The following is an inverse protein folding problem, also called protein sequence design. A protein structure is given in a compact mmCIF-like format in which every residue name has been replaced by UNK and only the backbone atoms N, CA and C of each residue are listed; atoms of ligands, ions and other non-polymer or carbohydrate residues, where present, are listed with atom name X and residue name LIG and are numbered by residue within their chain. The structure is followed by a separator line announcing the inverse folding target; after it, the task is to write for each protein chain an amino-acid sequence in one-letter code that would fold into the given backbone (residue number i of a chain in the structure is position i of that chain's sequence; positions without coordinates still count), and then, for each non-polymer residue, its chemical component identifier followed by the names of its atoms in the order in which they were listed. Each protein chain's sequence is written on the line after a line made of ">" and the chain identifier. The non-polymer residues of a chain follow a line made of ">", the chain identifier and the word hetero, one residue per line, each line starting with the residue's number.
data_IF_510922253806
#
_entry.id   IF_510922253806
#
_cell.length_a   1.000
_cell.length_b   1.000
_cell.length_c   1.000
_cell.angle_alpha   90.00
_cell.angle_beta   90.00
_cell.angle_gamma   90.00
#
_symmetry.space_group_name_H-M   'P 1'
#
loop_
_entity.id
_entity.type
_entity.pdbx_description
1 polymer ?
#
# COMPACT_ATOMS: atom_id res chain seq x y z
N UNK A 1 46.19 1.71 12.86
CA UNK A 1 44.85 1.36 11.81
C UNK A 1 44.65 2.13 10.89
N UNK A 2 44.76 1.51 9.58
CA UNK A 2 44.54 2.17 8.14
C UNK A 2 42.94 2.94 7.99
N UNK A 3 42.90 4.19 7.13
CA UNK A 3 41.40 4.30 7.08
C UNK A 3 40.91 3.15 6.17
N UNK A 4 39.83 2.89 6.42
CA UNK A 4 39.13 1.66 5.50
C UNK A 4 39.16 2.74 4.27
N UNK A 5 39.32 1.85 2.86
CA UNK A 5 38.84 2.75 1.68
C UNK A 5 37.27 2.33 1.59
N UNK A 6 37.00 3.52 1.51
CA UNK A 6 35.41 3.05 1.48
C UNK A 6 35.27 3.87 -0.84
N UNK A 7 35.09 2.27 -0.75
CA UNK A 7 34.76 2.65 -2.65
C UNK A 7 33.14 2.95 -3.08
N UNK A 8 32.75 3.95 -3.28
CA UNK A 8 32.19 4.35 -3.96
C UNK A 8 30.92 2.90 -5.03
N UNK A 9 30.19 2.46 -4.74
CA UNK A 9 29.54 1.43 -5.13
C UNK A 9 28.30 2.48 -5.77
N UNK A 10 29.19 2.52 -7.18
CA UNK A 10 27.57 3.01 -8.16
C UNK A 10 26.58 1.83 -8.21
N UNK A 11 25.40 2.22 -8.41
CA UNK A 11 24.00 1.66 -8.38
C UNK A 11 24.52 0.45 -9.51
N UNK A 12 24.12 -0.63 -8.97
CA UNK A 12 24.04 -2.06 -10.22
C UNK A 12 23.71 -1.91 -11.25
N UNK A 13 23.95 -1.58 -12.32
CA UNK A 13 23.31 -1.90 -13.53
C UNK A 13 21.73 -2.71 -13.15
N UNK A 14 20.80 -2.61 -13.38
CA UNK A 14 19.95 -3.48 -12.70
C UNK A 14 19.44 -4.79 -13.36
N UNK A 15 19.45 -6.01 -13.03
CA UNK A 15 19.76 -7.21 -13.39
C UNK A 15 18.39 -7.12 -14.41
N UNK A 16 18.92 -7.99 -15.42
CA UNK A 16 17.78 -8.38 -16.53
C UNK A 16 17.62 -9.69 -16.10
N UNK A 17 16.21 -9.30 -15.28
CA UNK A 17 15.52 -10.62 -14.61
C UNK A 17 15.65 -12.00 -15.25
N UNK A 18 16.73 -12.90 -14.95
CA UNK A 18 16.03 -14.10 -15.58
C UNK A 18 14.57 -14.53 -15.82
N UNK A 19 14.02 -15.16 -16.79
CA UNK A 19 12.99 -15.61 -17.23
C UNK A 19 12.32 -16.23 -16.70
N UNK A 20 12.90 -17.14 -15.59
CA UNK A 20 12.48 -18.71 -15.42
C UNK A 20 11.84 -18.90 -13.81
N UNK A 21 10.90 -18.04 -13.23
CA UNK A 21 10.45 -17.93 -12.03
C UNK A 21 9.05 -17.00 -12.09
N UNK A 22 8.78 -16.63 -13.07
CA UNK A 22 8.02 -15.97 -13.38
C UNK A 22 6.34 -17.30 -13.93
N UNK A 23 5.49 -17.18 -13.43
CA UNK A 23 4.23 -17.77 -13.75
C UNK A 23 4.36 -17.20 -15.07
N UNK A 24 3.59 -18.56 -16.44
CA UNK A 24 3.92 -18.16 -17.70
C UNK A 24 3.35 -16.74 -17.53
N UNK A 25 3.09 -15.73 -18.61
CA UNK A 25 2.66 -14.68 -19.29
C UNK A 25 1.37 -15.05 -19.38
N UNK A 26 0.07 -14.13 -18.89
CA UNK A 26 -1.09 -14.66 -19.32
C UNK A 26 -1.76 -14.38 -20.95
N UNK A 27 -1.73 -15.15 -21.38
CA UNK A 27 -2.08 -15.21 -22.66
C UNK A 27 -3.08 -14.10 -23.21
N UNK A 28 -3.47 -13.40 -22.49
CA UNK A 28 -4.85 -12.35 -22.61
C UNK A 28 -3.90 -10.88 -22.75
N UNK A 29 -2.54 -10.89 -22.50
CA UNK A 29 -1.80 -9.64 -22.64
C UNK A 29 -1.92 -9.09 -24.02
N UNK A 30 -2.04 -7.56 -23.80
CA UNK A 30 -2.20 -6.45 -24.95
C UNK A 30 -0.80 -6.36 -25.75
N UNK A 31 0.53 -5.88 -24.76
CA UNK A 31 1.40 -5.29 -24.49
C UNK A 31 2.35 -6.41 -23.98
N UNK A 32 3.46 -6.73 -24.49
CA UNK A 32 4.87 -7.84 -23.82
C UNK A 32 5.64 -6.80 -22.88
N UNK A 33 6.24 -5.39 -23.40
CA UNK A 33 7.28 -4.88 -22.39
C UNK A 33 6.72 -3.52 -22.03
N UNK A 34 7.12 -2.80 -21.22
CA UNK A 34 6.92 -1.15 -21.20
C UNK A 34 8.82 -0.69 -21.11
N UNK A 35 8.44 0.08 -21.59
CA UNK A 35 10.33 0.64 -21.84
C UNK A 35 10.00 2.07 -20.92
N UNK A 36 10.10 2.28 -19.64
CA UNK A 36 10.31 3.54 -18.93
C UNK A 36 11.43 4.08 -18.22
N UNK A 37 11.56 5.67 -19.13
CA UNK A 37 13.40 5.93 -19.02
C UNK A 37 14.26 4.52 -19.81
N UNK A 38 15.49 4.37 -18.88
CA UNK A 38 16.49 3.11 -19.10
C UNK A 38 16.23 2.14 -18.93
N UNK A 39 14.90 1.71 -17.85
CA UNK A 39 14.62 0.89 -17.63
C UNK A 39 13.17 0.29 -18.99
N UNK A 40 13.50 -1.39 -18.72
CA UNK A 40 12.39 -2.13 -19.69
C UNK A 40 12.23 -3.26 -18.81
N UNK A 41 10.79 -3.68 -18.86
CA UNK A 41 10.50 -5.07 -17.88
C UNK A 41 8.96 -5.04 -18.58
N UNK A 42 8.69 -6.61 -18.31
CA UNK A 42 7.88 -7.38 -18.79
C UNK A 42 6.04 -6.83 -18.02
N UNK A 43 5.11 -6.33 -19.07
CA UNK A 43 4.17 -6.34 -18.25
C UNK A 43 3.08 -7.78 -17.75
N UNK A 44 2.17 -7.79 -17.19
CA UNK A 44 1.58 -8.52 -16.05
C UNK A 44 0.33 -9.04 -16.58
N UNK A 45 -0.45 -8.12 -16.93
CA UNK A 45 -1.98 -8.01 -17.39
C UNK A 45 -1.78 -6.85 -18.67
N UNK A 46 -2.95 -7.41 -18.99
CA UNK A 46 -3.38 -5.87 -19.99
C UNK A 46 -4.07 -4.50 -19.54
N UNK A 47 -3.88 -3.81 -20.79
CA UNK A 47 -4.47 -2.46 -20.41
C UNK A 47 -4.82 -1.46 -21.76
N UNK A 48 -5.82 -0.96 -21.19
CA UNK A 48 -6.70 -0.34 -22.17
C UNK A 48 -6.24 0.91 -22.92
N UNK A 49 -4.65 0.60 -23.62
CA UNK A 49 -4.21 2.02 -23.97
C UNK A 49 -4.89 2.07 -25.80
N UNK A 50 -5.06 3.50 -26.19
CA UNK A 50 -5.77 3.99 -27.93
C UNK A 50 -5.48 3.33 -28.68
N UNK A 51 -5.99 2.93 -29.62
CA UNK A 51 -6.17 1.88 -30.74
C UNK A 51 -5.22 2.53 -31.46
N UNK A 52 -5.11 3.70 -31.43
CA UNK A 52 -3.67 4.22 -32.13
C UNK A 52 -2.42 3.55 -31.39
N UNK A 53 -2.40 3.45 -30.32
CA UNK A 53 -0.95 2.18 -29.76
C UNK A 53 -0.79 1.43 -30.11
N UNK A 54 -2.79 0.46 -29.95
CA UNK A 54 -2.46 -0.74 -30.16
C UNK A 54 -2.88 -1.58 -31.42
N UNK A 55 -3.15 -0.22 -32.58
CA UNK A 55 -3.64 -0.81 -33.39
C UNK A 55 -4.69 -1.07 -33.56
N UNK A 56 -5.71 -0.60 -35.21
CA UNK A 56 -6.98 -1.03 -35.56
C UNK A 56 -7.14 -2.57 -35.36
N UNK A 57 -7.77 -2.85 -34.85
CA UNK A 57 -8.34 -4.89 -35.75
C UNK A 57 -9.24 -3.95 -36.74
N UNK A 58 -8.34 -4.56 -38.25
CA UNK A 58 -9.27 -4.32 -39.11
C UNK A 58 -10.22 -4.99 -39.27
N UNK A 59 -11.50 -4.41 -39.08
CA UNK A 59 -12.88 -4.83 -39.42
C UNK A 59 -12.66 -4.05 -40.81
N UNK A 60 -12.08 -3.98 -41.87
CA UNK A 60 -12.56 -3.62 -43.27
C UNK A 60 -13.74 -5.31 -43.81
N UNK A 61 -14.82 -4.85 -43.86
CA UNK A 61 -16.72 -5.61 -44.14
C UNK A 61 -16.70 -4.29 -45.15
N UNK A 62 -16.31 -4.62 -46.56
CA UNK A 62 -16.89 -4.04 -47.75
C UNK A 62 -18.29 -3.48 -47.68
N UNK A 63 -18.30 -2.13 -47.69
CA UNK A 63 -20.07 -1.60 -48.43
C UNK A 63 -19.64 -1.77 -49.81
N UNK A 64 -20.23 -3.11 -50.29
CA UNK A 64 -20.94 -3.54 -51.96
C UNK A 64 -21.67 -4.43 -52.05
N UNK A 65 -22.60 -3.69 -53.11
CA UNK A 65 -23.57 -4.52 -53.55
C UNK A 65 -24.50 -5.80 -53.39
N UNK A 66 -25.43 -5.76 -52.65
CA UNK A 66 -26.45 -7.12 -53.03
C UNK A 66 -26.32 -7.39 -55.12
N UNK A 67 -26.47 -8.61 -55.33
CA UNK A 67 -27.32 -9.32 -55.57
C UNK A 67 -27.03 -10.79 -55.56
N UNK A 68 -27.74 -11.79 -55.68
CA UNK A 68 -28.05 -13.17 -56.40
C UNK A 68 -26.86 -14.02 -56.47
N UNK A 69 -27.07 -15.43 -56.30
CA UNK A 69 -27.91 -16.90 -55.86
C UNK A 69 -26.70 -18.04 -56.15
N UNK A 70 -27.50 -18.93 -55.25
CA UNK A 70 -27.44 -20.65 -55.36
C UNK A 70 -25.65 -21.37 -55.57
N UNK A 71 -25.52 -21.91 -54.35
CA UNK A 71 -25.66 -23.40 -54.16
C UNK A 71 -24.15 -24.17 -53.32
N UNK A 72 -25.24 -25.32 -52.59
CA UNK A 72 -25.02 -26.58 -52.31
C UNK A 72 -23.45 -26.73 -51.84
N UNK A 73 -23.52 -27.04 -50.72
CA UNK A 73 -22.74 -28.71 -50.21
C UNK A 73 -21.58 -28.55 -49.10
N UNK A 74 -20.91 -28.90 -48.08
CA UNK A 74 -20.34 -29.93 -47.72
C UNK A 74 -19.05 -28.91 -47.20
N UNK A 75 -18.05 -29.17 -46.00
CA UNK A 75 -17.51 -29.80 -45.65
C UNK A 75 -17.08 -28.66 -44.31
N UNK A 76 -16.83 -29.89 -43.20
CA UNK A 76 -15.78 -30.47 -41.97
C UNK A 76 -15.74 -29.16 -40.83
N UNK A 77 -16.19 -28.82 -39.18
CA UNK A 77 -15.51 -28.41 -38.92
C UNK A 77 -14.35 -27.85 -38.87
N UNK A 78 -14.05 -26.51 -39.35
CA UNK A 78 -12.42 -25.85 -39.44
C UNK A 78 -12.71 -25.15 -38.10
N UNK A 79 -11.92 -25.39 -37.63
CA UNK A 79 -11.03 -24.51 -36.00
C UNK A 79 -11.47 -23.14 -36.32
N UNK A 80 -12.48 -22.42 -35.71
CA UNK A 80 -12.09 -20.94 -35.20
C UNK A 80 -10.82 -20.96 -35.02
N UNK A 81 -9.59 -20.32 -36.09
CA UNK A 81 -8.72 -18.99 -36.00
C UNK A 81 -9.41 -17.98 -34.92
N UNK A 82 -8.64 -18.74 -32.95
CA UNK A 82 -8.52 -18.17 -32.41
C UNK A 82 -7.50 -16.49 -32.73
N UNK A 83 -7.56 -15.92 -33.68
CA UNK A 83 -7.23 -14.42 -33.71
C UNK A 83 -6.56 -13.70 -32.92
N UNK A 84 -5.33 -13.57 -32.29
CA UNK A 84 -5.01 -13.31 -31.49
C UNK A 84 -4.85 -11.62 -31.45
N UNK A 85 -5.50 -10.69 -31.06
CA UNK A 85 -4.96 -9.40 -30.93
C UNK A 85 -3.46 -9.01 -30.83
N UNK A 86 -2.97 -8.16 -32.21
CA UNK A 86 -1.69 -7.99 -32.17
C UNK A 86 -1.06 -7.43 -31.10
N UNK A 87 0.03 -8.40 -30.55
CA UNK A 87 0.87 -7.58 -29.07
C UNK A 87 1.73 -6.69 -29.74
N UNK A 88 1.75 -5.35 -28.64
CA UNK A 88 2.04 -4.59 -29.11
C UNK A 88 3.68 -5.15 -28.67
N UNK A 89 4.53 -5.46 -29.23
CA UNK A 89 5.99 -5.77 -28.49
C UNK A 89 6.30 -4.46 -27.19
N UNK A 90 6.52 -3.65 -27.40
CA UNK A 90 7.31 -1.91 -26.55
C UNK A 90 5.97 -1.42 -26.27
N UNK A 91 6.07 -0.79 -25.53
CA UNK A 91 5.18 0.42 -24.86
C UNK A 91 6.09 1.47 -24.35
N UNK A 92 6.73 2.46 -24.97
CA UNK A 92 7.31 3.52 -24.35
C UNK A 92 6.89 4.25 -23.88
N UNK A 93 7.11 4.59 -22.34
CA UNK A 93 6.98 5.44 -21.48
C UNK A 93 7.39 6.49 -21.11
N UNK A 94 7.03 7.76 -20.56
CA UNK A 94 7.64 8.77 -20.63
C UNK A 94 7.77 9.02 -19.02
N UNK A 95 9.27 8.75 -18.18
CA UNK A 95 8.95 8.60 -16.44
C UNK A 95 8.56 9.76 -15.75
N UNK A 96 8.59 11.09 -16.45
CA UNK A 96 7.76 11.92 -15.67
C UNK A 96 6.17 12.67 -15.62
N UNK A 97 5.69 12.55 -16.78
CA UNK A 97 4.35 12.44 -17.22
C UNK A 97 4.19 11.21 -17.60
N UNK A 98 3.92 10.14 -17.94
CA UNK A 98 3.69 8.54 -18.36
C UNK A 98 3.11 8.89 -19.75
N UNK A 99 3.02 10.21 -20.39
CA UNK A 99 2.93 10.04 -22.02
C UNK A 99 3.38 8.57 -22.35
N UNK A 100 3.05 8.14 -23.53
CA UNK A 100 3.16 6.98 -24.03
C UNK A 100 3.27 7.04 -25.86
N UNK A 101 3.92 6.41 -25.93
CA UNK A 101 4.32 5.95 -27.20
C UNK A 101 4.77 4.63 -27.93
N UNK A 102 4.07 4.26 -29.47
CA UNK A 102 4.98 2.74 -29.45
C UNK A 102 5.77 3.39 -30.81
N UNK A 103 6.03 4.59 -30.88
CA UNK A 103 7.24 5.13 -31.56
C UNK A 103 8.35 5.52 -30.65
N UNK A 104 10.02 4.63 -30.91
CA UNK A 104 10.87 5.24 -29.98
C UNK A 104 11.40 7.00 -30.56
N UNK A 105 11.41 7.04 -31.67
CA UNK A 105 11.61 8.54 -31.93
C UNK A 105 11.12 9.41 -31.59
N UNK A 106 9.15 9.35 -31.68
CA UNK A 106 8.17 10.01 -30.87
C UNK A 106 8.30 10.33 -29.51
N UNK A 107 8.79 9.19 -28.94
CA UNK A 107 8.60 9.34 -27.18
C UNK A 107 10.30 10.36 -26.92
N UNK A 108 10.90 9.68 -27.81
CA UNK A 108 12.49 10.14 -27.67
C UNK A 108 12.75 11.59 -27.46
N UNK A 109 11.89 12.35 -28.54
CA UNK A 109 12.16 13.23 -28.52
C UNK A 109 10.76 14.43 -27.25
N UNK A 110 10.10 13.83 -26.84
CA UNK A 110 9.11 14.22 -26.08
C UNK A 110 10.05 14.01 -24.56
N UNK A 111 10.49 12.96 -24.58
CA UNK A 111 11.16 12.55 -23.11
C UNK A 111 12.61 13.59 -22.70
N UNK A 112 13.10 13.94 -23.90
CA UNK A 112 14.12 14.99 -23.68
C UNK A 112 13.81 16.66 -23.09
N UNK A 113 12.59 16.68 -23.55
CA UNK A 113 12.04 17.92 -23.21
C UNK A 113 11.27 17.81 -22.01
N UNK A 114 10.47 16.61 -21.82
CA UNK A 114 9.95 16.63 -20.61
C UNK A 114 11.13 16.53 -19.28
N UNK A 115 11.37 15.98 -19.43
CA UNK A 115 12.90 15.66 -18.38
C UNK A 115 13.55 17.35 -18.07
N UNK A 116 13.76 18.12 -19.15
CA UNK A 116 14.69 19.16 -18.91
C UNK A 116 13.67 20.23 -17.65
N UNK A 117 12.28 19.77 -17.53
CA UNK A 117 11.25 20.38 -16.77
C UNK A 117 11.44 20.39 -15.22
N UNK A 118 12.28 18.64 -15.06
CA UNK A 118 12.02 18.21 -13.89
C UNK A 118 10.75 18.23 -13.03
N UNK A 119 9.80 18.36 -13.17
CA UNK A 119 8.81 18.80 -13.11
C UNK A 119 7.75 17.14 -12.72
N UNK A 120 7.42 17.20 -11.23
CA UNK A 120 6.68 16.24 -10.44
C UNK A 120 5.22 16.88 -10.03
N UNK A 121 3.82 16.80 -10.68
CA UNK A 121 2.91 16.73 -10.78
C UNK A 121 2.56 16.97 -8.72
N UNK A 122 1.47 18.08 -8.77
CA UNK A 122 0.97 18.03 -7.29
C UNK A 122 2.02 19.12 -6.25
N UNK A 123 1.94 18.25 -5.24
CA UNK A 123 2.93 18.86 -3.87
C UNK A 123 3.23 17.81 -3.26
N UNK A 124 4.66 18.24 -2.37
CA UNK A 124 4.89 17.45 -1.77
C UNK A 124 4.35 17.57 -0.94
N UNK A 125 4.16 16.38 -0.31
CA UNK A 125 3.78 16.47 1.60
C UNK A 125 4.34 15.44 2.50
N UNK A 126 5.51 15.07 1.88
CA UNK A 126 6.44 14.15 2.86
C UNK A 126 7.65 13.97 2.07
N UNK A 127 9.18 13.71 3.23
CA UNK A 127 10.11 13.45 2.85
C UNK A 127 10.25 12.59 3.88
N UNK A 128 10.92 11.41 3.69
CA UNK A 128 11.45 10.28 4.17
C UNK A 128 12.72 10.78 4.81
N UNK A 129 13.07 10.14 6.44
CA UNK A 129 14.41 10.23 7.05
C UNK A 129 15.01 9.94 6.49
N UNK A 130 16.33 10.49 6.02
CA UNK A 130 17.18 9.53 5.81
C UNK A 130 17.62 8.84 6.51
N UNK A 131 17.87 7.66 6.06
CA UNK A 131 18.11 6.48 6.87
C UNK A 131 18.80 4.99 6.40
N UNK A 132 18.63 4.12 7.25
CA UNK A 132 19.10 2.44 6.37
C UNK A 132 17.62 1.94 6.59
N UNK A 133 18.00 1.02 5.22
CA UNK A 133 16.61 0.23 5.10
C UNK A 133 16.93 -0.93 4.32
N UNK A 134 16.03 -1.81 5.09
CA UNK A 134 16.21 -3.40 4.51
C UNK A 134 15.87 -3.67 2.81
N UNK A 135 16.45 -3.80 2.42
CA UNK A 135 15.79 -4.15 0.60
C UNK A 135 16.61 -5.80 0.68
N UNK A 136 15.55 -6.67 -0.21
CA UNK A 136 15.83 -7.85 -0.58
C UNK A 136 16.35 -7.53 -1.59
N UNK A 137 17.82 -7.98 -1.70
CA UNK A 137 18.80 -7.96 -3.06
C UNK A 137 18.55 -9.46 -3.63
N UNK A 138 18.47 -9.96 -4.89
CA UNK A 138 18.60 -11.28 -5.68
C UNK A 138 20.37 -11.52 -5.48
N UNK A 139 20.52 -12.79 -5.00
CA UNK A 139 22.18 -13.51 -4.76
C UNK A 139 22.35 -14.37 -5.63
N UNK A 140 22.65 -13.18 -7.04
CA UNK A 140 22.89 -14.21 -8.18
C UNK A 140 23.76 -15.58 -7.40
N UNK A 141 24.03 -17.12 -7.71
CA UNK A 141 24.46 -17.96 -7.06
C UNK A 141 25.68 -18.03 -7.93
N UNK A 142 26.70 -17.30 -7.39
CA UNK A 142 28.22 -17.41 -7.56
C UNK A 142 28.99 -17.88 -6.93
N UNK A 143 28.70 -19.78 -7.23
CA UNK A 143 30.13 -21.01 -6.77
C UNK A 143 30.81 -20.85 -7.65
N UNK A 144 32.13 -20.73 -7.10
CA UNK A 144 33.33 -20.80 -7.52
C UNK A 144 33.87 -21.58 -8.91
N UNK A 145 35.06 -21.23 -9.46
CA UNK A 145 35.64 -21.94 -10.85
C UNK A 145 35.49 -23.33 -10.82
N UNK A 146 34.31 -24.11 -11.35
CA UNK A 146 34.45 -25.82 -11.28
C UNK A 146 33.55 -26.71 -11.42
N UNK A 147 32.17 -26.18 -10.97
CA UNK A 147 30.84 -27.16 -11.28
C UNK A 147 30.58 -27.03 -12.71
N UNK A 148 30.14 -28.12 -13.33
CA UNK A 148 29.36 -28.02 -14.62
C UNK A 148 28.41 -28.15 -14.00
N UNK A 149 27.55 -27.14 -14.94
CA UNK A 149 25.48 -27.00 -14.73
C UNK A 149 24.20 -27.86 -14.69
N UNK A 150 24.03 -28.41 -13.92
CA UNK A 150 22.45 -29.40 -13.72
C UNK A 150 21.25 -28.59 -14.37
N UNK A 151 20.55 -29.21 -15.46
CA UNK A 151 19.84 -28.21 -15.62
C UNK A 151 18.61 -27.99 -14.90
N UNK A 152 18.11 -27.01 -14.80
CA UNK A 152 16.62 -26.97 -13.66
C UNK A 152 16.87 -26.76 -12.46
N UNK A 153 16.30 -25.85 -11.65
CA UNK A 153 16.20 -24.94 -10.15
C UNK A 153 17.53 -23.82 -10.09
N UNK A 154 17.37 -22.63 -10.86
CA UNK A 154 18.15 -21.85 -10.14
C UNK A 154 16.93 -20.82 -9.53
N UNK A 155 16.95 -21.36 -8.11
CA UNK A 155 15.59 -20.90 -7.21
C UNK A 155 16.96 -19.54 -6.88
N UNK A 156 16.34 -18.56 -7.39
CA UNK A 156 16.99 -16.97 -6.93
C UNK A 156 17.31 -16.54 -5.26
N UNK A 157 17.71 -17.37 -4.52
CA UNK A 157 17.84 -16.93 -3.38
C UNK A 157 17.95 -14.95 -2.65
N UNK A 158 16.89 -14.91 -2.23
CA UNK A 158 16.86 -12.86 -1.85
C UNK A 158 17.50 -13.23 -0.64
N UNK A 159 18.39 -12.32 -0.29
CA UNK A 159 19.46 -11.75 0.83
C UNK A 159 18.89 -10.22 1.27
N UNK A 160 18.59 -10.34 2.65
CA UNK A 160 18.44 -8.82 3.56
C UNK A 160 19.70 -8.26 3.13
N UNK A 161 19.86 -7.09 3.16
CA UNK A 161 20.82 -6.02 2.58
C UNK A 161 20.32 -4.42 3.13
N UNK A 162 21.34 -4.09 4.21
CA UNK A 162 20.78 -2.59 4.75
C UNK A 162 21.51 -1.79 3.44
N UNK A 163 20.21 -1.18 3.46
CA UNK A 163 21.51 -0.37 2.06
C UNK A 163 21.03 1.23 2.70
N UNK A 164 21.82 2.14 3.05
CA UNK A 164 21.93 3.70 3.43
C UNK A 164 21.92 4.66 1.98
N UNK A 165 20.67 5.54 2.28
CA UNK A 165 20.27 5.94 1.27
C UNK A 165 20.60 7.13 1.04
N UNK A 166 20.82 7.39 -0.32
CA UNK A 166 21.86 8.37 -1.13
C UNK A 166 20.95 9.82 -1.55
N UNK A 167 20.09 9.18 -1.66
CA UNK A 167 18.79 10.51 -2.58
C UNK A 167 17.75 10.62 -0.89
N UNK A 168 16.52 11.44 -1.72
CA UNK A 168 15.92 11.63 -0.77
C UNK A 168 14.65 10.93 -1.69
N UNK A 169 13.46 10.56 -0.43
CA UNK A 169 12.59 10.11 -0.63
C UNK A 169 11.17 10.34 -0.52
N UNK A 170 10.36 10.89 -1.49
CA UNK A 170 9.69 11.54 -0.88
C UNK A 170 8.01 11.51 -1.58
N UNK A 171 6.63 11.83 -0.99
CA UNK A 171 5.33 11.80 -1.38
C UNK A 171 4.58 12.69 -1.78
N UNK A 172 4.29 12.56 -2.91
CA UNK A 172 3.66 14.46 -4.08
C UNK A 172 2.24 13.69 -3.71
N UNK A 173 1.52 14.53 -3.27
CA UNK A 173 0.10 14.23 -3.56
C UNK A 173 -0.85 15.18 -4.71
N UNK A 174 -1.28 14.39 -5.91
CA UNK A 174 -1.80 14.79 -7.02
C UNK A 174 -3.13 14.16 -6.88
N UNK A 175 -3.81 15.59 -7.14
CA UNK A 175 -5.12 16.06 -7.06
C UNK A 175 -5.80 15.49 -8.67
N UNK A 176 -6.51 14.15 -9.17
CA UNK A 176 -7.14 13.51 -9.95
C UNK A 176 -8.00 14.77 -11.22
N UNK A 177 -8.51 15.48 -9.96
CA UNK A 177 -9.25 16.48 -11.15
C UNK A 177 -8.53 17.75 -11.84
N UNK A 178 -7.45 18.06 -11.39
CA UNK A 178 -6.52 18.94 -11.42
C UNK A 178 -5.57 18.21 -12.65
N UNK A 179 -5.12 17.19 -12.55
CA UNK A 179 -3.71 16.94 -13.04
C UNK A 179 -4.65 15.23 -14.10
N UNK A 180 -5.78 15.75 -14.57
CA UNK A 180 -6.61 14.67 -15.67
C UNK A 180 -5.79 13.31 -15.93
N UNK A 181 -4.93 14.38 -17.25
CA UNK A 181 -4.42 13.51 -18.29
C UNK A 181 -3.04 12.46 -17.67
N UNK A 182 -2.12 13.36 -16.87
CA UNK A 182 -1.53 12.68 -16.13
C UNK A 182 -2.13 11.22 -15.20
N UNK A 183 -3.21 11.87 -14.40
CA UNK A 183 -3.59 10.16 -13.55
C UNK A 183 -4.24 9.37 -14.69
N UNK A 184 -4.60 9.79 -15.65
CA UNK A 184 -5.18 8.71 -17.11
C UNK A 184 -4.09 7.76 -17.30
N UNK A 185 -3.00 8.45 -17.68
CA UNK A 185 -1.52 8.04 -18.25
C UNK A 185 -0.88 6.73 -17.22
N UNK A 186 -1.12 7.59 -15.94
CA UNK A 186 -0.59 6.69 -14.49
C UNK A 186 -1.35 5.24 -14.74
N UNK A 187 -2.73 5.74 -14.58
CA UNK A 187 -3.83 4.63 -14.02
C UNK A 187 -3.23 3.54 -15.63
N UNK A 188 -3.30 4.11 -16.57
CA UNK A 188 -3.18 3.22 -18.10
C UNK A 188 -2.06 2.41 -17.56
N UNK A 189 -0.99 2.67 -16.95
CA UNK A 189 0.08 2.55 -16.60
C UNK A 189 -0.15 1.52 -16.02
N UNK A 190 -0.53 1.80 -14.49
CA UNK A 190 -1.02 0.77 -13.57
C UNK A 190 -1.50 -0.55 -13.69
N UNK A 191 -2.07 -0.68 -14.61
CA UNK A 191 -3.36 -1.73 -15.10
C UNK A 191 -2.12 -2.64 -15.91
N UNK A 192 -1.06 -2.52 -15.96
CA UNK A 192 -0.11 -3.34 -16.81
C UNK A 192 -0.07 -4.38 -15.15
N UNK A 193 -0.12 -3.81 -14.73
CA UNK A 193 0.50 -4.58 -12.92
C UNK A 193 -0.44 -4.92 -11.87
N UNK A 194 -1.54 -4.55 -12.49
CA UNK A 194 -2.99 -4.56 -11.02
C UNK A 194 -4.25 -5.48 -12.20
N UNK A 195 -4.43 -6.60 -11.48
CA UNK A 195 -5.64 -7.10 -12.69
C UNK A 195 -6.75 -6.32 -12.29
N UNK A 196 -6.95 -5.88 -11.10
CA UNK A 196 -8.48 -6.04 -10.87
C UNK A 196 -8.42 -4.44 -11.01
N UNK A 197 -8.11 -3.30 -11.66
CA UNK A 197 -8.20 -2.23 -11.34
C UNK A 197 -9.23 -1.76 -12.41
N UNK A 198 -10.10 -1.26 -12.01
CA UNK A 198 -11.31 -0.93 -12.84
C UNK A 198 -11.66 0.66 -13.35
N UNK A 199 -10.85 1.43 -12.17
CA UNK A 199 -10.78 2.98 -13.01
C UNK A 199 -9.66 3.30 -13.73
N UNK A 200 -9.28 3.91 -14.78
CA UNK A 200 -8.81 4.51 -15.51
C UNK A 200 -8.48 5.68 -16.25
N UNK A 201 -9.67 5.96 -16.27
CA UNK A 201 -10.74 7.44 -17.17
C UNK A 201 -10.89 8.35 -16.17
N UNK A 202 -11.96 7.63 -15.81
CA UNK A 202 -12.44 8.96 -14.86
C UNK A 202 -11.54 8.63 -13.42
N UNK A 203 -10.53 9.46 -13.19
CA UNK A 203 -9.91 9.77 -12.00
C UNK A 203 -10.21 10.79 -11.26
N UNK A 204 -11.32 11.62 -11.70
CA UNK A 204 -11.46 13.03 -11.16
C UNK A 204 -11.45 13.12 -9.60
N UNK A 205 -12.35 11.51 -8.97
CA UNK A 205 -13.07 11.24 -7.81
C UNK A 205 -11.64 10.80 -6.96
N UNK A 206 -10.37 10.95 -7.18
CA UNK A 206 -9.02 10.12 -6.66
C UNK A 206 -8.45 11.19 -6.33
N UNK A 207 -7.75 10.91 -5.25
CA UNK A 207 -6.10 11.50 -4.90
C UNK A 207 -5.28 10.68 -5.24
N UNK A 208 -3.63 10.93 -6.20
CA UNK A 208 -2.71 9.85 -6.42
C UNK A 208 -1.46 10.36 -5.29
N UNK A 209 -0.93 9.65 -4.69
CA UNK A 209 0.42 9.69 -3.74
C UNK A 209 1.15 9.36 -3.98
N UNK A 210 2.30 9.97 -5.18
CA UNK A 210 3.33 9.62 -5.77
C UNK A 210 4.71 9.23 -4.97
N UNK A 211 5.24 8.07 -5.04
CA UNK A 211 6.90 7.84 -4.87
C UNK A 211 7.51 8.13 -5.30
N UNK A 212 8.14 9.49 -5.14
CA UNK A 212 9.40 9.77 -5.66
C UNK A 212 10.50 9.55 -4.91
N UNK A 213 11.78 9.50 -5.82
CA UNK A 213 13.36 9.33 -5.26
C UNK A 213 13.96 10.16 -6.20
N UNK A 214 14.40 11.52 -5.39
CA UNK A 214 15.32 12.38 -5.88
C UNK A 214 16.77 11.75 -5.53
N UNK A 215 17.72 11.87 -6.51
CA UNK A 215 19.20 11.44 -6.81
C UNK A 215 19.71 12.54 -5.94
N UNK A 216 21.40 12.44 -5.47
CA UNK A 216 22.00 13.61 -4.63
C UNK A 216 22.06 13.95 -5.63
N UNK A 217 22.89 15.76 -5.85
CA UNK A 217 23.56 15.80 -6.75
C UNK A 217 24.68 15.31 -7.14
N UNK A 218 24.88 15.34 -8.49
CA UNK A 218 26.24 15.12 -9.00
C UNK A 218 27.18 15.86 -8.56
N UNK A 219 28.98 15.19 -8.02
CA UNK A 219 29.45 16.17 -7.70
C UNK A 219 30.35 16.51 -8.90
N UNK A 220 30.58 17.55 -8.54
CA UNK A 220 31.01 18.35 -9.89
C UNK A 220 32.69 17.57 -10.26
N UNK A 221 32.55 16.77 -11.34
CA UNK A 221 34.05 16.66 -11.66
C UNK A 221 34.99 18.02 -12.06
N UNK A 222 36.21 17.38 -12.23
CA UNK A 222 37.25 18.38 -12.47
C UNK A 222 37.46 18.76 -13.53
N UNK A 223 36.77 18.66 -14.47
CA UNK A 223 36.73 18.79 -16.43
C UNK A 223 35.49 19.58 -16.13
N UNK A 224 35.08 20.71 -15.32
CA UNK A 224 34.23 21.79 -15.17
C UNK A 224 33.30 21.94 -16.11
N UNK A 225 32.61 20.58 -16.15
CA UNK A 225 31.43 20.86 -16.79
C UNK A 225 30.38 20.59 -15.77
N UNK A 226 29.41 21.77 -15.81
CA UNK A 226 27.72 21.92 -14.74
C UNK A 226 27.41 20.34 -14.92
N UNK A 227 27.05 20.25 -13.61
CA UNK A 227 26.33 18.23 -13.58
C UNK A 227 24.73 18.53 -13.89
N UNK A 228 24.52 17.35 -14.62
CA UNK A 228 23.15 17.09 -15.15
C UNK A 228 22.78 17.39 -14.03
N UNK A 229 21.54 17.85 -14.59
CA UNK A 229 19.95 18.31 -13.52
C UNK A 229 19.48 16.72 -12.38
N UNK A 230 19.60 17.47 -11.65
CA UNK A 230 18.95 16.32 -10.71
C UNK A 230 17.11 15.87 -11.11
N UNK A 231 17.34 14.69 -11.65
CA UNK A 231 16.05 13.94 -12.11
C UNK A 231 15.07 13.38 -11.44
N UNK A 232 13.97 14.42 -10.76
CA UNK A 232 13.10 13.23 -9.29
C UNK A 232 12.71 12.00 -10.58
N UNK A 233 12.77 10.46 -10.01
CA UNK A 233 12.12 9.65 -10.61
C UNK A 233 10.91 8.89 -9.71
N UNK A 234 9.75 8.74 -10.52
CA UNK A 234 8.47 8.05 -10.00
C UNK A 234 8.76 6.78 -9.83
N UNK A 235 8.76 6.37 -8.75
CA UNK A 235 8.83 4.85 -8.66
C UNK A 235 7.69 4.14 -7.88
N UNK A 236 6.88 4.53 -7.52
CA UNK A 236 5.44 3.97 -7.05
C UNK A 236 4.12 4.90 -7.02
N UNK A 237 2.93 4.42 -6.17
CA UNK A 237 2.02 5.74 -6.15
C UNK A 237 0.73 4.39 -4.98
N UNK A 238 0.19 5.20 -4.68
CA UNK A 238 -0.93 4.37 -4.27
C UNK A 238 -2.21 5.71 -4.63
N UNK A 239 -3.52 5.40 -5.13
CA UNK A 239 -4.72 5.76 -5.04
C UNK A 239 -5.49 5.90 -3.46
N UNK A 240 -5.93 7.24 -3.63
CA UNK A 240 -7.48 7.60 -2.47
C UNK A 240 -8.37 7.61 -3.18
N UNK A 241 -9.78 7.30 -3.06
CA UNK A 241 -11.03 7.72 -3.52
C UNK A 241 -10.89 9.42 -2.38
N UNK A 242 -11.48 10.53 -3.21
CA UNK A 242 -11.91 11.74 -2.33
C UNK A 242 -13.05 11.39 -1.30
N UNK A 243 -13.93 10.62 -1.93
CA UNK A 243 -15.29 10.18 -1.24
C UNK A 243 -15.44 8.13 -0.81
N UNK A 244 -14.44 7.66 -0.05
CA UNK A 244 -15.03 6.23 0.23
C UNK A 244 -15.89 6.51 0.89
N UNK A 245 -17.41 5.30 0.57
CA UNK A 245 -18.23 4.56 1.21
C UNK A 245 -17.73 4.06 2.17
N UNK A 246 -16.88 2.72 1.83
CA UNK A 246 -16.11 1.93 2.45
C UNK A 246 -15.28 2.58 3.78
N UNK A 247 -15.07 3.72 3.50
CA UNK A 247 -14.03 4.40 4.46
C UNK A 247 -12.58 4.01 4.12
N UNK A 248 -11.92 3.63 2.89
CA UNK A 248 -11.35 2.63 2.11
C UNK A 248 -9.80 4.23 2.25
N UNK A 249 -9.09 3.94 2.59
CA UNK A 249 -7.89 4.82 3.00
C UNK A 249 -7.00 4.38 1.78
N UNK A 250 -7.12 3.49 1.24
CA UNK A 250 -6.02 3.01 -0.51
C UNK A 250 -7.18 2.20 -0.89
N UNK A 251 -6.95 2.37 -2.43
CA UNK A 251 -7.83 2.21 -3.49
C UNK A 251 -6.80 1.02 -4.09
N UNK A 252 -6.00 2.23 -4.79
CA UNK A 252 -4.99 1.04 -5.99
C UNK A 252 -3.61 1.01 -5.02
N UNK A 253 -2.59 0.50 -5.08
CA UNK A 253 -1.17 0.47 -4.76
C UNK A 253 -0.62 0.06 -5.25
N UNK A 254 0.92 0.67 -5.95
CA UNK A 254 1.79 0.02 -6.73
C UNK A 254 3.22 0.62 -6.77
N UNK A 255 3.73 -0.61 -6.37
CA UNK A 255 5.43 -0.34 -6.43
C UNK A 255 5.94 -0.71 -7.90
N UNK A 256 6.48 0.19 -8.97
CA UNK A 256 6.82 -0.10 -10.23
C UNK A 256 7.63 -1.31 -10.01
N UNK A 257 7.46 -2.68 -11.00
CA UNK A 257 8.65 -3.60 -10.79
C UNK A 257 10.11 -3.42 -10.73
N UNK A 258 10.44 -2.89 -11.11
CA UNK A 258 11.80 -2.49 -10.85
C UNK A 258 12.47 -2.21 -9.29
N UNK A 259 11.54 -1.65 -8.60
CA UNK A 259 11.54 -0.90 -7.07
C UNK A 259 10.51 -1.70 -6.22
N UNK A 260 10.40 -2.41 -6.55
CA UNK A 260 9.96 -4.05 -5.62
C UNK A 260 11.13 -4.38 -4.81
N UNK A 261 10.14 -5.27 -3.45
CA UNK A 261 11.49 -6.00 -2.73
C UNK A 261 12.27 -5.01 -1.93
N UNK A 262 11.94 -3.76 -2.10
CA UNK A 262 13.12 -2.34 -1.32
C UNK A 262 12.59 -1.74 -0.47
N UNK A 263 11.23 -2.55 0.73
CA UNK A 263 10.81 -1.62 1.44
C UNK A 263 9.81 -0.86 1.37
N UNK A 264 9.71 0.12 0.28
CA UNK A 264 8.85 0.97 -0.22
C UNK A 264 7.26 0.79 -0.26
N UNK A 265 6.94 -0.53 -0.58
CA UNK A 265 5.74 -0.76 -0.01
C UNK A 265 5.33 -0.46 1.11
N UNK A 266 6.35 -0.69 1.98
CA UNK A 266 5.91 -0.55 3.40
C UNK A 266 5.84 0.59 3.78
N UNK A 267 6.63 1.81 3.23
CA UNK A 267 6.26 2.84 3.20
C UNK A 267 5.13 4.04 3.03
N UNK A 268 4.77 3.22 1.45
CA UNK A 268 3.64 3.60 1.02
C UNK A 268 2.20 2.80 2.09
N UNK A 269 2.18 2.28 2.48
CA UNK A 269 1.27 1.51 3.56
C UNK A 269 1.30 2.82 4.71
N UNK A 270 2.40 2.70 5.24
CA UNK A 270 2.69 3.89 6.29
C UNK A 270 2.16 4.91 6.19
N UNK A 271 2.54 5.14 5.13
CA UNK A 271 1.60 6.66 5.04
C UNK A 271 0.84 7.16 4.49
N UNK A 272 -0.05 6.07 3.89
CA UNK A 272 -1.21 5.67 4.06
C UNK A 272 -2.53 5.90 5.09
N UNK A 273 -1.67 5.02 6.75
CA UNK A 273 -2.39 4.98 7.91
C UNK A 273 -1.89 6.73 8.34
N UNK A 274 -0.99 6.89 8.08
CA UNK A 274 -0.43 8.58 9.18
C UNK A 274 -1.70 9.60 8.38
N UNK A 275 -2.14 9.06 6.77
CA UNK A 275 -3.06 10.61 6.23
C UNK A 275 -4.25 10.22 7.15
N UNK A 276 -4.66 9.26 7.38
CA UNK A 276 -6.21 8.73 7.82
C UNK A 276 -6.16 8.99 8.82
N UNK A 277 -4.86 8.17 10.03
CA UNK A 277 -4.66 9.53 11.13
C UNK A 277 -5.16 11.23 11.76
N UNK A 278 -4.53 11.90 10.17
CA UNK A 278 -4.70 13.24 9.92
C UNK A 278 -5.54 13.65 10.18
N UNK A 279 -6.47 12.84 9.21
CA UNK A 279 -8.52 13.21 8.69
C UNK A 279 -9.40 12.55 9.67
N UNK A 280 -8.68 11.75 10.43
CA UNK A 280 -10.05 11.24 11.44
C UNK A 280 -10.43 10.15 11.49
N UNK A 281 -10.34 9.75 10.21
CA UNK A 281 -11.14 8.82 9.35
C UNK A 281 -10.22 7.31 9.24
N UNK A 282 -10.69 6.50 10.36
CA UNK A 282 -9.85 5.18 10.38
C UNK A 282 -10.25 4.35 9.35
N UNK A 283 -9.57 3.49 8.69
CA UNK A 283 -9.52 2.81 7.12
C UNK A 283 -8.53 1.74 6.62
N UNK A 284 -9.03 1.15 5.86
CA UNK A 284 -8.10 0.26 5.35
C UNK A 284 -8.25 0.27 3.44
N UNK A 285 -7.57 -0.98 3.17
CA UNK A 285 -7.08 -1.03 2.02
C UNK A 285 -8.24 -1.76 1.08
N UNK A 286 -9.18 -1.01 -0.13
CA UNK A 286 -9.96 -1.96 -0.60
C UNK A 286 -9.86 -3.33 -1.14
N UNK A 287 -11.00 -3.97 -1.09
CA UNK A 287 -10.89 -5.43 -0.90
C UNK A 287 -11.47 -5.70 -2.97
N UNK A 288 -11.19 -6.64 -3.30
CA UNK A 288 -10.44 -7.42 -2.85
C UNK A 288 -8.71 -7.15 -3.32
N UNK A 289 -7.71 -7.39 -1.68
CA UNK A 289 -6.25 -7.43 -2.34
C UNK A 289 -5.50 -7.96 -2.86
N UNK A 290 -4.55 -7.94 -4.38
CA UNK A 290 -3.85 -8.73 -4.59
C UNK A 290 -3.11 -9.53 -3.61
N UNK A 291 -2.96 -10.81 -4.17
CA UNK A 291 -1.66 -11.66 -3.00
C UNK A 291 -0.69 -11.03 -2.56
N UNK A 292 0.20 -10.32 -3.82
CA UNK A 292 0.95 -9.56 -2.90
C UNK A 292 0.77 -8.76 -2.15
N UNK A 293 -0.18 -7.78 -2.42
CA UNK A 293 -0.74 -7.13 -1.46
C UNK A 293 -1.15 -7.37 -0.11
N UNK A 294 -1.63 -8.65 0.03
CA UNK A 294 -2.52 -9.52 1.12
C UNK A 294 -1.30 -9.82 2.06
N UNK A 295 0.23 -10.34 1.35
CA UNK A 295 1.13 -10.72 2.03
C UNK A 295 2.11 -9.58 2.42
N UNK A 296 2.21 -8.15 1.96
CA UNK A 296 2.39 -6.94 2.25
C UNK A 296 1.68 -6.41 3.16
N UNK A 297 0.32 -6.99 3.58
CA UNK A 297 -0.72 -5.98 4.39
C UNK A 297 -0.07 -6.83 5.99
N UNK A 298 -0.73 -8.65 5.60
CA UNK A 298 -0.04 -9.12 6.70
C UNK A 298 1.42 -8.92 7.21
N UNK A 299 2.34 -8.47 6.72
CA UNK A 299 3.66 -8.48 7.33
C UNK A 299 3.76 -6.70 7.61
N UNK A 300 3.11 -5.88 7.18
CA UNK A 300 3.18 -4.76 7.55
C UNK A 300 2.20 -4.39 9.04
N UNK A 301 1.32 -4.73 8.85
CA UNK A 301 0.54 -5.11 9.99
C UNK A 301 0.78 -5.61 11.59
N UNK A 302 1.48 -7.19 11.23
CA UNK A 302 1.74 -7.82 12.45
C UNK A 302 3.34 -6.96 12.99
N UNK A 303 3.71 -6.18 12.14
CA UNK A 303 4.74 -5.24 12.43
C UNK A 303 4.55 -3.91 13.50
N UNK A 304 3.37 -3.42 12.85
CA UNK A 304 3.30 -2.04 13.94
C UNK A 304 1.76 -2.76 15.19
N UNK A 305 1.30 -3.93 14.89
CA UNK A 305 0.64 -4.80 16.15
C UNK A 305 1.81 -4.66 16.71
N UNK A 306 3.17 -6.26 16.59
CA UNK A 306 4.08 -6.40 17.38
C UNK A 306 4.60 -5.39 18.36
N UNK A 307 5.28 -4.05 17.47
CA UNK A 307 5.75 -2.56 17.99
C UNK A 307 4.88 -2.41 19.42
N UNK A 308 3.19 -2.10 18.89
CA UNK A 308 2.54 -1.80 20.01
C UNK A 308 2.30 -2.84 21.12
N UNK A 309 2.08 -3.50 21.25
CA UNK A 309 2.06 -4.78 22.43
C UNK A 309 3.90 -4.75 22.61
N UNK A 310 4.38 -4.52 22.36
CA UNK A 310 5.99 -4.65 22.75
C UNK A 310 5.79 -3.58 23.50
N UNK A 311 5.27 -2.49 23.93
CA UNK A 311 5.16 -1.10 24.27
C UNK A 311 4.65 -1.10 25.23
N UNK A 312 3.84 -2.08 25.84
CA UNK A 312 3.27 -1.85 26.58
C UNK A 312 3.95 -2.01 27.94
N UNK A 313 3.33 -1.51 29.02
CA UNK A 313 4.33 -1.79 30.24
C UNK A 313 3.33 -2.86 30.62
N UNK A 314 4.31 -3.54 31.64
CA UNK A 314 3.81 -4.72 32.70
C UNK A 314 3.80 -4.37 33.50
N UNK A 315 2.36 -4.62 34.43
CA UNK A 315 2.44 -3.85 36.16
C UNK A 315 4.08 -4.99 37.05
N UNK A 316 4.17 -4.43 37.64
CA UNK A 316 5.29 -4.81 38.48
C UNK A 316 4.88 -5.68 39.05
N UNK A 317 3.75 -5.84 39.89
CA UNK A 317 2.85 -6.92 40.24
C UNK A 317 3.26 -8.46 39.68
N UNK A 318 3.44 -8.62 38.44
CA UNK A 318 2.76 -9.70 37.64
C UNK A 318 4.18 -10.19 36.84
N UNK A 319 5.39 -9.75 37.21
CA UNK A 319 6.64 -10.23 36.59
C UNK A 319 7.22 -11.44 37.09
N UNK A 320 6.99 -11.89 37.87
CA UNK A 320 7.57 -13.39 38.58
C UNK A 320 6.78 -14.71 38.36
N UNK A 321 5.90 -14.46 37.24
CA UNK A 321 4.99 -15.36 36.88
C UNK A 321 4.77 -15.47 35.35
N UNK A 322 6.07 -14.89 34.48
CA UNK A 322 5.71 -14.41 33.22
C UNK A 322 4.28 -14.69 32.76
N UNK A 323 3.66 -13.58 32.78
CA UNK A 323 2.25 -13.35 32.35
C UNK A 323 1.43 -12.46 31.27
N UNK A 324 0.89 -13.19 31.03
CA UNK A 324 -0.19 -12.56 30.24
C UNK A 324 -0.63 -11.14 29.66
N UNK A 325 -0.90 -10.26 28.73
CA UNK A 325 -0.75 -9.28 28.78
C UNK A 325 -2.63 -9.00 28.19
N UNK A 326 -3.57 -8.75 28.97
CA UNK A 326 -4.85 -8.63 28.49
C UNK A 326 -4.97 -7.62 27.82
N UNK A 327 -5.74 -7.89 26.48
CA UNK A 327 -5.64 -6.46 25.40
C UNK A 327 -6.75 -6.62 24.96
N UNK A 328 -7.69 -5.14 24.60
CA UNK A 328 -8.88 -4.90 23.94
C UNK A 328 -8.61 -4.60 22.60
N UNK A 329 -8.93 -5.04 21.59
CA UNK A 329 -8.49 -5.39 20.15
C UNK A 329 -9.34 -3.55 19.96
N UNK A 330 -9.65 -3.23 20.19
CA UNK A 330 -10.53 -1.79 20.10
C UNK A 330 -9.27 -1.12 20.55
N UNK A 331 -8.87 -0.93 21.86
CA UNK A 331 -7.26 -0.58 22.28
C UNK A 331 -6.31 -0.60 21.16
N UNK A 332 -6.06 -1.56 20.55
CA UNK A 332 -5.12 -2.25 19.99
C UNK A 332 -5.64 -1.22 18.34
N UNK A 333 -6.92 -1.47 17.59
CA UNK A 333 -7.23 -0.59 16.97
C UNK A 333 -7.18 1.01 17.21
N UNK A 334 -7.56 1.63 17.71
CA UNK A 334 -7.05 2.73 18.18
C UNK A 334 -5.67 3.39 18.27
N UNK A 335 -4.59 2.23 18.71
CA UNK A 335 -3.83 2.98 18.62
C UNK A 335 -2.88 2.12 17.38
N UNK A 336 -3.10 1.56 16.57
CA UNK A 336 -2.49 1.13 15.30
C UNK A 336 -2.92 2.10 14.51
N UNK A 337 -4.36 2.12 14.30
CA UNK A 337 -5.31 2.62 13.11
C UNK A 337 -5.65 1.73 12.12
N UNK A 338 -5.55 0.33 12.43
CA UNK A 338 -5.93 -0.87 11.92
C UNK A 338 -7.65 -0.89 12.23
N UNK A 339 -8.39 -1.66 11.39
CA UNK A 339 -9.76 -1.99 11.65
C UNK A 339 -9.49 -3.14 13.18
N UNK A 340 -10.47 -3.13 13.73
CA UNK A 340 -10.59 -4.02 14.57
C UNK A 340 -10.49 -5.49 13.76
N UNK A 341 -11.21 -5.74 13.15
CA UNK A 341 -11.14 -7.30 11.84
C UNK A 341 -9.82 -7.41 11.99
N UNK A 342 -9.10 -6.24 11.05
CA UNK A 342 -7.81 -6.68 11.06
C UNK A 342 -6.86 -7.17 12.06
N UNK A 343 -7.21 -6.32 13.11
CA UNK A 343 -6.35 -6.75 14.27
C UNK A 343 -6.47 -7.51 14.94
N UNK A 344 -7.44 -8.28 15.13
CA UNK A 344 -7.90 -9.54 15.27
C UNK A 344 -7.37 -10.82 14.48
N UNK A 345 -7.90 -10.29 13.04
CA UNK A 345 -7.02 -11.55 12.41
C UNK A 345 -5.67 -11.33 12.01
N UNK A 346 -4.95 -10.46 12.43
CA UNK A 346 -3.21 -10.35 12.50
C UNK A 346 -2.93 -11.02 13.89
N UNK A 347 -3.71 -10.44 15.06
CA UNK A 347 -3.01 -11.39 16.49
C UNK A 347 -3.76 -12.94 16.12
N UNK A 348 -4.70 -13.52 15.81
CA UNK A 348 -4.81 -14.77 15.43
C UNK A 348 -3.59 -15.57 14.56
N UNK A 349 -3.51 -14.96 13.46
CA UNK A 349 -2.71 -15.07 12.47
C UNK A 349 -1.18 -15.53 13.06
N UNK A 350 -0.55 -14.55 13.66
CA UNK A 350 0.44 -14.68 14.88
C UNK A 350 0.79 -15.85 16.10
N UNK A 351 -0.53 -16.46 16.11
CA UNK A 351 -0.56 -17.69 17.66
C UNK A 351 -0.22 -16.88 18.56
N UNK A 352 -0.49 -15.61 19.06
CA UNK A 352 -0.25 -14.48 20.20
C UNK A 352 -1.41 -14.55 20.83
N UNK A 353 -2.69 -14.69 20.43
CA UNK A 353 -3.98 -14.73 20.95
C UNK A 353 -4.68 -15.84 21.45
N UNK A 354 -5.01 -15.86 22.70
CA UNK A 354 -5.97 -16.61 23.26
C UNK A 354 -7.26 -15.90 23.77
N UNK A 355 -8.45 -16.23 23.23
CA UNK A 355 -9.96 -15.71 23.57
C UNK A 355 -9.63 -15.49 24.68
N UNK A 356 -10.23 -14.33 25.67
CA UNK A 356 -10.11 -14.08 26.78
C UNK A 356 -11.78 -14.04 27.71
N UNK A 357 -13.15 -13.89 26.08
CA UNK A 357 -14.17 -14.07 27.31
C UNK A 357 -14.51 -12.15 26.35
N UNK A 358 -15.73 -11.87 26.64
CA UNK A 358 -16.43 -10.36 26.19
C UNK A 358 -16.64 -9.77 27.71
N UNK A 359 -15.68 -8.41 27.77
CA UNK A 359 -16.21 -7.40 29.05
C UNK A 359 -17.34 -6.58 28.56
N UNK A 360 -18.42 -6.14 29.75
CA UNK A 360 -19.29 -5.22 29.57
C UNK A 360 -18.86 -4.35 29.66
N UNK A 361 -18.06 -2.78 29.30
CA UNK A 361 -18.46 -1.14 29.26
C UNK A 361 -19.60 -0.97 30.20
N UNK A 362 -19.31 -0.33 31.00
CA UNK A 362 -20.55 0.74 31.21
C UNK A 362 -20.10 2.22 30.54
N UNK A 363 -20.65 3.01 29.51
CA UNK A 363 -20.81 4.45 29.00
C UNK A 363 -20.45 5.26 30.30
N UNK A 364 -19.17 6.17 29.30
CA UNK A 364 -18.90 7.09 30.06
C UNK A 364 -19.68 8.30 30.84
N UNK A 365 -21.21 8.52 30.50
CA UNK A 365 -22.01 8.56 31.44
C UNK A 365 -22.41 8.42 32.61
N UNK A 366 -22.34 7.33 32.98
CA UNK A 366 -22.38 7.05 34.39
C UNK A 366 -20.85 7.19 35.41
N UNK A 367 -19.54 7.45 34.93
CA UNK A 367 -18.74 7.63 35.39
C UNK A 367 -18.56 9.28 36.83
N UNK A 368 -19.71 10.16 36.05
CA UNK A 368 -20.18 11.37 36.15
C UNK A 368 -20.95 11.39 37.11
N UNK A 369 -21.93 10.71 37.83
CA UNK A 369 -22.77 10.39 38.77
C UNK A 369 -22.43 9.16 39.85
N UNK A 370 -21.33 9.44 40.51
CA UNK A 370 -21.50 9.14 42.18
C UNK A 370 -20.80 10.36 42.99
N UNK A 371 -21.62 10.33 43.88
CA UNK A 371 -21.48 11.54 45.35
C UNK A 371 -20.18 11.00 45.85
N UNK A 372 -19.37 11.82 46.19
CA UNK A 372 -18.74 11.60 47.15
C UNK A 372 -18.90 11.55 48.85
N UNK A 373 -18.79 10.11 49.26
CA UNK A 373 -19.46 10.23 50.52
C UNK A 373 -18.22 10.75 51.35
N UNK A 374 -18.71 11.60 52.37
CA UNK A 374 -17.43 12.20 53.22
C UNK A 374 -18.54 12.13 54.63
N UNK A 375 -18.31 11.67 55.84
CA UNK A 375 -19.09 11.52 56.56
C UNK A 375 -18.93 12.84 57.29
N UNK A 376 -19.90 13.42 58.60
CA UNK A 376 -19.72 13.06 59.68
C UNK A 376 -21.51 13.57 60.11
N UNK A 377 -21.26 12.93 61.53
CA UNK A 377 -22.64 12.60 62.36
C UNK A 377 -22.76 14.01 63.04
N UNK A 378 -23.61 14.30 62.98
CA UNK A 378 -24.68 14.68 64.96
C UNK A 378 -25.72 15.33 64.34
N UNK A 379 -26.61 14.95 65.44
CA UNK A 379 -27.89 14.96 65.88
C UNK A 379 -28.99 16.18 65.74
N UNK A 380 -30.17 16.63 65.63
CA UNK A 380 -31.12 17.36 66.41
C UNK A 380 -32.39 16.93 65.97
N UNK A 381 -33.26 16.72 67.11
CA UNK A 381 -34.95 16.24 66.80
C UNK A 381 -36.23 17.97 66.10
N UNK A 382 -37.14 17.50 66.19
CA UNK A 382 -38.58 18.04 66.82
C UNK A 382 -38.93 18.63 65.01
N UNK A 383 -40.06 18.63 64.79
CA UNK A 383 -41.41 18.04 65.13
C UNK A 383 -42.46 19.12 64.18
N UNK A 384 -43.70 18.32 63.67
CA UNK A 384 -44.73 18.81 63.53
C UNK A 384 -45.59 19.85 62.60
N UNK A 385 -46.47 19.56 61.89
CA UNK A 385 -47.88 19.69 61.10
C UNK A 385 -47.49 20.28 59.17
N UNK A 386 -48.08 18.93 58.95
CA UNK A 386 -50.00 19.30 58.54
C UNK A 386 -50.33 20.95 57.36
N UNK A 387 -50.45 20.11 56.21
CA UNK A 387 -51.61 20.92 55.58
C UNK A 387 -51.19 20.26 54.44
N UNK A 388 -52.07 19.60 53.66
CA UNK A 388 -53.23 19.38 52.92
C UNK A 388 -52.79 20.22 51.53
N UNK A 389 -53.78 19.32 50.47
CA UNK A 389 -53.86 18.84 49.04
C UNK A 389 -53.91 20.39 47.84
N UNK A 390 -53.07 19.71 46.81
CA UNK A 390 -54.15 20.05 45.42
C UNK A 390 -53.55 19.17 44.41
N UNK A 391 -54.33 18.81 43.59
CA UNK A 391 -54.10 18.83 41.89
C UNK A 391 -52.93 17.71 41.43
N UNK A 392 -53.67 16.51 40.82
CA UNK A 392 -52.77 15.94 39.72
C UNK A 392 -53.22 16.41 38.59
N UNK A 393 -51.81 16.45 38.23
CA UNK A 393 -51.36 16.49 36.59
C UNK A 393 -50.63 15.47 35.84
N UNK A 394 -51.08 14.98 35.28
CA UNK A 394 -50.14 13.51 34.52
C UNK A 394 -49.19 13.98 33.43
N UNK A 395 -48.37 13.50 34.21
CA UNK A 395 -46.89 13.72 32.89
C UNK A 395 -46.53 12.06 32.88
N UNK A 396 -46.63 11.57 31.73
CA UNK A 396 -46.23 10.35 31.80
C UNK A 396 -44.45 10.52 31.14
N UNK A 397 -43.98 9.90 32.25
CA UNK A 397 -42.53 9.99 32.52
C UNK A 397 -41.85 8.96 31.64
N UNK A 398 -40.74 9.20 30.64
CA UNK A 398 -40.56 8.14 29.12
C UNK A 398 -40.04 7.44 30.38
N UNK A 399 -40.37 6.37 29.54
CA UNK A 399 -39.24 4.88 30.21
C UNK A 399 -37.94 4.92 29.85
N UNK A 400 -36.53 4.70 30.40
CA UNK A 400 -35.47 4.82 30.05
C UNK A 400 -35.16 4.32 28.91
N UNK A 401 -34.68 4.34 28.17
CA UNK A 401 -34.47 3.36 26.80
C UNK A 401 -33.34 2.87 27.48
N UNK A 402 -32.77 0.84 27.25
CA UNK A 402 -31.77 0.23 28.03
C UNK A 402 -30.51 1.42 27.32
N UNK A 403 -29.58 1.24 27.68
CA UNK A 403 -28.13 2.00 27.67
C UNK A 403 -27.61 1.01 26.85
N UNK A 404 -27.38 1.15 25.44
CA UNK A 404 -26.35 0.03 24.94
C UNK A 404 -25.27 -0.18 25.15
N UNK A 405 -25.03 -1.74 25.23
CA UNK A 405 -24.29 -1.85 26.24
C UNK A 405 -22.64 -2.67 25.33
N UNK A 406 -21.79 -1.78 25.02
CA UNK A 406 -21.36 -2.57 23.78
C UNK A 406 -20.41 -3.50 24.49
N UNK A 407 -19.90 -4.71 24.05
CA UNK A 407 -19.97 -6.02 24.59
C UNK A 407 -18.42 -5.63 23.18
N UNK A 408 -17.26 -6.23 24.05
CA UNK A 408 -15.45 -5.64 23.50
C UNK A 408 -14.96 -7.08 23.65
N UNK A 409 -14.37 -7.77 22.41
CA UNK A 409 -13.49 -8.92 22.13
C UNK A 409 -12.17 -8.63 23.21
N UNK A 410 -11.88 -9.54 24.24
CA UNK A 410 -10.79 -9.09 24.72
C UNK A 410 -9.67 -10.35 24.27
N UNK A 411 -8.66 -9.92 24.49
CA UNK A 411 -7.22 -11.34 23.85
C UNK A 411 -6.27 -11.43 24.98
N UNK A 412 -5.67 -12.73 25.35
CA UNK A 412 -4.84 -12.85 26.06
C UNK A 412 -3.39 -12.89 25.07
N UNK A 413 -2.49 -11.54 25.71
CA UNK A 413 -1.21 -11.48 25.00
C UNK A 413 -0.15 -12.41 25.52
N UNK A 414 0.66 -13.55 24.56
CA UNK A 414 1.48 -14.02 25.52
C UNK A 414 2.96 -12.97 24.44
N UNK A 415 4.01 -11.85 25.42
CA UNK A 415 4.71 -11.36 24.64
C UNK A 415 5.89 -11.68 24.29
N UNK A 416 6.57 -12.90 24.88
CA UNK A 416 7.45 -13.53 24.51
C UNK A 416 7.09 -14.42 22.79
N UNK A 417 5.71 -14.88 22.86
CA UNK A 417 5.46 -15.47 21.35
C UNK A 417 4.99 -13.80 20.36
N UNK A 418 4.79 -12.92 20.80
CA UNK A 418 5.33 -11.54 20.31
C UNK A 418 6.68 -11.53 19.61
N UNK A 419 7.83 -11.71 20.57
CA UNK A 419 9.18 -11.63 20.53
C UNK A 419 9.52 -13.10 19.48
N UNK A 420 9.11 -13.64 19.65
CA UNK A 420 9.62 -15.80 18.79
C UNK A 420 8.72 -15.10 17.64
N UNK A 421 7.43 -14.65 17.18
CA UNK A 421 6.97 -14.29 15.77
C UNK A 421 7.89 -13.08 15.03
N UNK A 422 8.55 -12.25 15.50
CA UNK A 422 8.83 -10.72 15.25
C UNK A 422 10.48 -11.56 14.57
N UNK A 423 11.30 -12.53 15.46
CA UNK A 423 12.15 -12.83 14.70
C UNK A 423 12.01 -13.61 13.96
N UNK A 424 11.30 -14.83 13.92
CA UNK A 424 10.78 -15.54 12.82
C UNK A 424 10.42 -15.49 11.93
N UNK A 425 9.86 -13.92 11.23
CA UNK A 425 9.35 -13.57 10.17
C UNK A 425 10.41 -12.47 10.11
N UNK A 426 11.42 -11.91 10.77
CA UNK A 426 12.30 -10.82 10.62
C UNK A 426 11.46 -9.70 10.45
N UNK A 427 10.50 -9.55 11.69
CA UNK A 427 10.19 -8.33 11.20
C UNK A 427 10.74 -6.79 12.07
N UNK A 428 11.48 -5.46 10.74
CA UNK A 428 12.07 -4.51 11.45
C UNK A 428 10.51 -3.67 11.82
N UNK A 429 10.82 -3.46 13.48
CA UNK A 429 9.65 -2.59 14.48
C UNK A 429 10.13 -1.37 14.16
N UNK A 430 10.77 -0.78 13.22
CA UNK A 430 11.11 0.51 13.15
C UNK A 430 9.67 1.27 12.16
N UNK A 431 9.36 2.15 12.69
CA UNK A 431 7.91 2.83 11.81
C UNK A 431 8.06 3.12 10.51
N UNK A 432 7.51 2.74 9.90
CA UNK A 432 7.63 2.59 8.20
C UNK A 432 7.88 4.03 7.66
N UNK A 433 6.77 5.05 8.00
CA UNK A 433 6.83 6.27 7.98
C UNK A 433 6.58 6.79 9.14
N UNK A 434 7.79 8.06 9.34
CA UNK A 434 7.83 9.15 10.35
C UNK A 434 6.61 10.17 10.11
N UNK A 435 6.04 10.14 11.39
CA UNK A 435 4.87 11.33 11.28
C UNK A 435 5.40 12.79 11.22
N UNK A 436 6.95 12.85 11.54
CA UNK A 436 7.51 14.18 11.49
C UNK A 436 8.23 14.90 10.01
N UNK A 437 8.03 13.63 9.09
CA UNK A 437 8.26 13.70 7.47
C UNK A 437 6.84 14.39 6.94
N UNK A 438 5.74 14.40 7.39
CA UNK A 438 4.93 15.10 6.70
C UNK A 438 5.63 16.64 6.89
N UNK A 439 4.96 17.70 5.46
CA UNK A 439 5.77 18.96 5.80
C UNK A 439 4.02 20.03 5.29
#
# INVERSE_FOLDING_TARGET
>A
PTPMVITPVLPPKPPTLPVSDRPPPRTDRNIDKVVLGNLCFRTWYPSYYGKEVLGATSSHAKGGSKDGLLDAAGRGPSKKDKDGLPMLERLYVCPSCFKYAKELVAWWGHVKLCQQRAHIPGNKIYVHPKGRRTVYVPQDGSRGPGQKKRRGEGNIRYVEEVVQDEGEWSLWEVDGEKDVLFCQNLSLFAKLFLDNKSVFFDVTGFNYFLLVYTPPPAVATSAGVAPPPVTPQITGFFSKEKMSWDNNNLACILIFPPWQRKGLGALLMGASYEISRREGIMGGPEKPISDLGKKGYQRFWAGEIARWLLSLDVAPADAESGQETLVDVEDCSQATWISPEDCLGVLRDMGVAEDAGMQMQASEEDKKKKPAATGEEDAAKQNIKRASAEAEEDEERPKPKPAAVKQVPRVRIDKEAVRRYVAAHRLVLDRTCDPSGFV
#
